data_IF_944034892179
#
_entry.id   IF_944034892179
#
_cell.length_a   1.000
_cell.length_b   1.000
_cell.length_c   1.000
_cell.angle_alpha   90.00
_cell.angle_beta   90.00
_cell.angle_gamma   90.00
#
_symmetry.space_group_name_H-M   'P 1'
#
loop_
_entity.id
_entity.type
_entity.pdbx_description
1 polymer ?
#
# COMPACT_ATOMS: atom_id res chain seq x y z
N UNK A 1 -9.71 -37.55 31.65
CA UNK A 1 -10.91 -36.19 32.72
C UNK A 1 -10.04 -34.97 33.12
N UNK A 2 -9.86 -34.16 32.57
CA UNK A 2 -9.47 -32.88 32.90
C UNK A 2 -10.16 -31.86 32.20
N UNK A 3 -11.03 -31.07 32.76
CA UNK A 3 -11.99 -29.48 32.46
C UNK A 3 -11.51 -28.56 33.02
N UNK A 4 -10.40 -27.87 31.57
CA UNK A 4 -10.10 -26.44 32.30
C UNK A 4 -11.22 -25.43 31.42
N UNK A 5 -11.36 -24.65 32.34
CA UNK A 5 -12.64 -23.96 32.69
C UNK A 5 -12.34 -22.87 31.75
N UNK A 6 -13.69 -22.07 31.68
CA UNK A 6 -14.15 -21.11 31.12
C UNK A 6 -13.41 -19.64 31.84
N UNK A 7 -12.45 -18.57 31.33
CA UNK A 7 -11.93 -17.63 32.09
C UNK A 7 -13.09 -16.72 31.73
N UNK A 8 -14.06 -16.06 32.31
CA UNK A 8 -14.79 -14.90 31.84
C UNK A 8 -14.08 -14.01 33.32
N UNK A 9 -13.26 -13.20 32.82
CA UNK A 9 -13.22 -11.34 33.30
C UNK A 9 -12.75 -10.54 32.43
N UNK A 10 -13.45 -9.46 31.71
CA UNK A 10 -13.10 -8.49 31.30
C UNK A 10 -13.05 -7.76 32.90
N UNK A 11 -12.11 -6.75 32.71
CA UNK A 11 -11.67 -5.32 33.73
C UNK A 11 -10.64 -4.54 32.73
N UNK A 12 -10.98 -3.91 32.11
CA UNK A 12 -10.90 -2.56 31.93
C UNK A 12 -11.65 -1.12 32.75
N UNK A 13 -10.27 -0.86 33.55
CA UNK A 13 -10.93 0.24 34.40
C UNK A 13 -9.63 1.30 33.99
N UNK A 14 -10.39 2.52 33.37
CA UNK A 14 -10.23 3.99 34.13
C UNK A 14 -9.52 4.70 33.10
N UNK A 15 -9.34 5.60 32.08
CA UNK A 15 -10.18 7.07 31.60
C UNK A 15 -8.44 7.78 31.48
N UNK A 16 -8.47 8.79 30.74
CA UNK A 16 -9.44 9.93 30.11
C UNK A 16 -8.81 10.61 29.19
N UNK A 17 -8.74 10.74 27.66
CA UNK A 17 -8.21 11.13 26.53
C UNK A 17 -9.50 11.43 26.37
N UNK A 18 -10.30 12.68 25.66
CA UNK A 18 -11.92 12.90 24.56
C UNK A 18 -11.39 12.33 23.24
N UNK A 19 -10.46 11.52 22.73
CA UNK A 19 -10.90 11.22 20.95
C UNK A 19 -12.68 11.09 21.09
N UNK A 20 -12.65 12.22 20.17
CA UNK A 20 -14.03 11.80 19.49
C UNK A 20 -14.67 10.54 18.96
N UNK A 21 -14.41 9.61 19.79
CA UNK A 21 -14.80 8.37 18.43
C UNK A 21 -16.48 8.43 18.93
N UNK A 22 -17.10 8.99 17.49
CA UNK A 22 -18.23 8.36 17.28
C UNK A 22 -18.36 6.44 17.36
N UNK A 23 -19.07 6.20 18.90
CA UNK A 23 -18.91 4.66 18.92
C UNK A 23 -20.56 4.16 18.28
N UNK A 24 -19.60 2.91 17.30
CA UNK A 24 -20.63 2.43 16.27
C UNK A 24 -22.03 1.90 17.07
N UNK A 25 -23.24 2.95 16.56
CA UNK A 25 -24.32 2.23 17.17
C UNK A 25 -24.80 1.77 16.14
N UNK A 26 -25.17 0.92 16.48
CA UNK A 26 -26.15 -0.21 15.82
C UNK A 26 -27.55 0.16 14.86
N UNK A 27 -28.24 1.83 15.64
CA UNK A 27 -29.22 2.06 15.64
C UNK A 27 -28.65 2.94 14.22
N UNK A 28 -27.77 3.08 13.68
CA UNK A 28 -27.00 3.95 12.58
C UNK A 28 -26.46 2.86 11.67
N UNK A 29 -26.65 1.47 11.66
CA UNK A 29 -26.41 0.51 11.02
C UNK A 29 -26.49 1.15 9.35
N UNK A 30 -27.34 1.32 9.07
CA UNK A 30 -27.96 2.12 7.17
C UNK A 30 -26.88 3.27 7.32
N UNK A 31 -26.15 3.77 7.75
CA UNK A 31 -25.23 4.93 7.68
C UNK A 31 -23.73 4.44 7.48
N UNK A 32 -23.70 3.39 7.64
CA UNK A 32 -22.54 2.48 7.69
C UNK A 32 -22.28 1.51 6.22
N UNK A 33 -23.56 1.01 6.10
CA UNK A 33 -23.76 -0.37 5.37
C UNK A 33 -24.47 0.18 4.27
N UNK A 34 -23.65 1.68 3.50
CA UNK A 34 -24.18 1.90 2.44
C UNK A 34 -23.41 1.34 1.34
N UNK A 35 -22.19 0.25 1.41
CA UNK A 35 -21.31 -0.44 0.51
C UNK A 35 -22.02 -2.04 0.46
N UNK A 36 -21.98 -2.32 -0.28
CA UNK A 36 -22.55 -3.78 -0.83
C UNK A 36 -21.56 -4.88 -0.18
N UNK A 37 -20.97 -5.34 0.83
CA UNK A 37 -20.14 -6.18 1.46
C UNK A 37 -20.60 -6.99 1.44
N UNK A 38 -20.11 -7.87 1.01
CA UNK A 38 -20.44 -9.49 1.40
C UNK A 38 -20.92 -9.99 2.76
N UNK A 39 -21.40 -10.71 3.50
CA UNK A 39 -20.95 -11.03 4.75
C UNK A 39 -19.85 -12.19 4.72
N UNK A 40 -19.76 -12.59 3.49
CA UNK A 40 -18.91 -13.71 3.22
C UNK A 40 -18.22 -13.61 1.84
N UNK A 41 -17.22 -13.70 1.58
CA UNK A 41 -16.28 -13.52 0.54
C UNK A 41 -15.84 -15.30 0.13
N UNK A 42 -15.60 -15.79 -0.90
CA UNK A 42 -15.39 -17.28 -1.39
C UNK A 42 -14.27 -16.63 -1.67
N UNK A 43 -13.16 -17.69 -0.84
CA UNK A 43 -11.62 -18.05 -0.84
C UNK A 43 -11.32 -19.25 -0.68
N UNK A 44 -9.82 -19.35 -1.63
CA UNK A 44 -9.21 -20.10 -2.27
C UNK A 44 -7.50 -20.41 -2.03
N UNK A 45 -7.25 -21.53 -1.54
CA UNK A 45 -5.33 -21.35 -0.98
C UNK A 45 -5.07 -21.12 -2.19
N UNK A 46 -4.43 -20.15 -1.89
CA UNK A 46 -2.63 -20.22 -2.93
C UNK A 46 -1.90 -20.01 -2.67
N UNK A 47 -0.71 -21.25 -3.78
CA UNK A 47 0.39 -21.45 -3.46
C UNK A 47 1.30 -20.86 -4.45
N UNK A 48 2.10 -20.07 -4.60
CA UNK A 48 2.70 -19.75 -6.50
C UNK A 48 3.48 -21.03 -6.54
N UNK A 49 3.21 -21.22 -7.36
CA UNK A 49 4.34 -22.31 -8.62
C UNK A 49 5.53 -21.45 -9.18
N UNK A 50 6.63 -22.70 -9.38
CA UNK A 50 7.80 -22.18 -9.26
C UNK A 50 8.17 -20.90 -10.57
N UNK A 51 7.28 -21.20 -11.76
CA UNK A 51 7.36 -20.77 -12.86
C UNK A 51 6.03 -19.56 -13.11
N UNK A 52 4.99 -19.23 -11.98
CA UNK A 52 5.01 -18.28 -11.83
C UNK A 52 5.45 -17.05 -11.18
N UNK A 53 4.98 -15.82 -11.73
CA UNK A 53 5.54 -14.47 -11.25
C UNK A 53 5.08 -13.91 -9.78
N UNK A 54 5.97 -13.42 -9.21
CA UNK A 54 5.73 -12.93 -7.53
C UNK A 54 4.51 -11.73 -7.54
N UNK A 55 3.50 -12.11 -6.21
CA UNK A 55 2.98 -11.78 -6.09
C UNK A 55 3.39 -10.09 -5.70
N UNK A 56 2.64 -9.20 -5.82
CA UNK A 56 2.66 -7.95 -5.06
C UNK A 56 3.12 -7.97 -3.59
N UNK A 57 3.75 -7.23 -2.95
CA UNK A 57 3.62 -7.02 -1.21
C UNK A 57 3.37 -5.74 -1.28
N UNK A 58 2.44 -5.36 -0.54
CA UNK A 58 1.73 -3.91 -0.46
C UNK A 58 1.97 -3.75 1.09
N UNK A 59 2.38 -2.78 1.57
CA UNK A 59 2.73 -2.77 2.92
C UNK A 59 1.85 -1.02 3.05
N UNK A 60 0.51 -1.39 4.38
CA UNK A 60 -0.22 -0.32 4.36
C UNK A 60 -0.01 -0.12 6.16
N UNK A 61 0.15 1.10 6.70
CA UNK A 61 0.25 1.29 7.99
C UNK A 61 0.36 2.79 8.15
N UNK A 62 0.38 3.39 9.43
CA UNK A 62 0.16 4.65 10.28
C UNK A 62 1.16 5.13 9.72
N UNK A 63 1.57 6.47 9.66
CA UNK A 63 2.84 7.79 9.39
C UNK A 63 3.85 7.08 10.55
N UNK A 64 5.03 6.61 10.64
CA UNK A 64 6.03 6.78 11.80
C UNK A 64 5.85 5.25 12.20
N UNK A 65 4.76 4.16 11.59
CA UNK A 65 5.50 2.75 11.98
C UNK A 65 6.74 2.14 11.81
N UNK A 66 7.38 3.06 10.75
CA UNK A 66 8.52 2.49 10.31
C UNK A 66 8.88 1.69 8.88
N UNK A 67 7.75 1.67 8.22
CA UNK A 67 7.24 0.97 6.86
C UNK A 67 8.36 1.18 5.60
N UNK A 68 8.67 2.39 5.87
CA UNK A 68 9.96 2.73 4.69
C UNK A 68 11.52 2.25 5.15
N UNK A 69 11.50 2.14 6.89
CA UNK A 69 13.13 0.98 7.61
C UNK A 69 12.60 -0.13 6.66
N UNK A 70 11.46 -0.75 7.40
CA UNK A 70 11.64 -2.39 6.80
C UNK A 70 11.26 -2.50 5.36
N UNK A 71 10.81 -1.28 4.41
CA UNK A 71 10.73 -1.42 2.82
C UNK A 71 12.37 -1.64 2.36
N UNK A 72 13.57 -1.10 3.31
CA UNK A 72 14.64 -0.75 3.25
C UNK A 72 15.99 -1.66 3.42
N UNK A 73 15.14 -2.23 4.80
CA UNK A 73 15.85 -3.56 4.74
C UNK A 73 15.65 -4.68 4.54
N UNK A 74 14.57 -5.04 3.87
CA UNK A 74 13.92 -5.71 2.94
C UNK A 74 15.02 -5.77 1.68
N UNK A 75 15.08 -4.72 1.10
CA UNK A 75 15.72 -4.26 -0.35
C UNK A 75 17.39 -4.94 -0.14
N UNK A 76 18.03 -4.35 1.18
CA UNK A 76 19.19 -4.61 1.62
C UNK A 76 19.74 -5.80 1.64
N UNK A 77 18.56 -6.17 2.47
CA UNK A 77 18.62 -8.01 2.91
C UNK A 77 18.71 -8.87 1.96
N UNK A 78 18.13 -8.62 0.46
CA UNK A 78 18.04 -9.58 -0.61
C UNK A 78 18.07 -8.76 -1.68
N UNK A 79 18.96 -8.22 -2.76
CA UNK A 79 18.80 -7.20 -3.64
C UNK A 79 18.05 -7.98 -4.92
N UNK A 80 18.55 -9.66 -4.66
CA UNK A 80 18.35 -10.49 -6.19
C UNK A 80 16.92 -10.87 -6.17
N UNK A 81 16.54 -10.81 -4.86
CA UNK A 81 14.75 -10.92 -4.43
C UNK A 81 13.82 -9.66 -4.42
N UNK A 82 14.40 -8.67 -4.03
CA UNK A 82 13.38 -7.86 -3.67
C UNK A 82 13.52 -6.32 -5.23
N UNK A 83 12.49 -6.08 -5.35
CA UNK A 83 12.97 -4.61 -5.92
C UNK A 83 11.90 -3.42 -5.84
N UNK A 84 12.04 -2.32 -5.71
CA UNK A 84 10.84 -1.64 -5.73
C UNK A 84 10.71 -0.48 -7.15
N UNK A 85 9.58 0.02 -7.40
CA UNK A 85 9.24 0.83 -8.00
C UNK A 85 10.09 1.50 -8.34
N UNK A 86 10.14 2.20 -9.89
CA UNK A 86 10.46 3.79 -9.74
C UNK A 86 9.32 4.29 -10.41
N UNK A 87 8.75 5.72 -9.70
CA UNK A 87 7.98 6.31 -9.32
C UNK A 87 8.28 7.56 -10.39
N UNK A 88 7.24 8.16 -11.30
CA UNK A 88 7.18 9.25 -11.99
C UNK A 88 6.62 10.47 -11.12
N UNK A 89 7.66 11.63 -11.63
CA UNK A 89 7.23 13.00 -11.32
C UNK A 89 7.61 14.23 -12.60
N UNK A 90 6.55 14.88 -12.15
CA UNK A 90 6.74 16.16 -13.06
C UNK A 90 7.58 17.21 -12.67
N UNK A 91 8.18 17.12 -11.56
CA UNK A 91 9.35 18.43 -11.26
C UNK A 91 10.65 18.28 -12.16
N UNK A 92 11.25 19.08 -12.44
CA UNK A 92 12.23 18.60 -13.12
C UNK A 92 13.33 18.37 -12.56
N UNK A 93 14.42 17.43 -12.93
CA UNK A 93 15.50 16.41 -12.44
C UNK A 93 16.62 17.79 -12.24
N UNK A 94 17.08 17.10 -11.38
CA UNK A 94 17.93 18.04 -9.86
C UNK A 94 19.57 17.21 -11.45
N UNK A 95 21.12 18.02 -11.12
CA UNK A 95 21.78 17.77 -11.44
C UNK A 95 22.35 16.81 -10.78
N UNK A 96 22.20 16.05 -9.42
CA UNK A 96 22.72 14.63 -8.91
C UNK A 96 21.48 13.80 -8.97
N UNK A 97 20.43 13.77 -9.81
CA UNK A 97 20.11 12.62 -10.18
C UNK A 97 19.38 11.76 -11.74
N UNK A 98 19.36 10.72 -11.71
CA UNK A 98 19.15 10.15 -13.21
C UNK A 98 18.19 9.57 -13.58
N UNK A 99 17.61 10.17 -14.81
CA UNK A 99 16.34 9.61 -15.53
C UNK A 99 16.13 8.23 -15.19
N UNK A 100 15.01 7.45 -14.74
CA UNK A 100 14.39 5.95 -14.41
C UNK A 100 15.78 5.42 -13.33
N UNK A 101 16.20 6.07 -12.31
CA UNK A 101 16.64 5.98 -11.01
C UNK A 101 15.84 6.23 -10.08
N UNK A 102 16.02 7.58 -9.54
CA UNK A 102 15.39 7.88 -8.42
C UNK A 102 13.78 8.18 -8.95
N UNK A 103 13.69 8.59 -10.30
CA UNK A 103 12.28 9.14 -10.53
C UNK A 103 12.29 8.70 -12.36
N UNK A 104 11.35 8.62 -12.92
CA UNK A 104 11.57 9.04 -14.23
C UNK A 104 10.56 10.33 -14.42
N UNK A 105 11.04 11.47 -15.15
CA UNK A 105 10.90 12.63 -15.33
C UNK A 105 10.10 12.68 -16.51
N UNK A 106 8.88 12.72 -15.73
CA UNK A 106 7.65 12.89 -17.34
C UNK A 106 7.42 14.92 -17.60
N UNK A 107 6.25 14.93 -18.32
CA UNK A 107 6.07 16.82 -18.68
C UNK A 107 4.37 16.32 -17.75
N UNK A 108 4.03 17.44 -17.62
CA UNK A 108 2.64 17.44 -16.85
C UNK A 108 1.63 17.62 -17.59
N UNK A 109 1.88 17.54 -18.93
CA UNK A 109 0.39 17.07 -20.22
C UNK A 109 0.63 15.40 -19.88
N UNK A 110 1.64 14.99 -20.09
CA UNK A 110 1.90 13.63 -20.18
C UNK A 110 1.66 13.07 -19.04
N UNK A 111 2.14 13.59 -18.05
CA UNK A 111 1.05 12.56 -16.59
C UNK A 111 -0.32 12.90 -16.36
N UNK A 112 -1.11 14.09 -16.78
CA UNK A 112 -2.07 14.18 -17.00
C UNK A 112 -2.91 13.08 -17.79
N UNK A 113 -2.41 13.16 -19.19
CA UNK A 113 -2.66 11.98 -20.35
C UNK A 113 -2.51 10.40 -19.75
N UNK A 114 -1.54 10.57 -18.86
CA UNK A 114 -1.18 9.04 -18.51
C UNK A 114 -2.08 8.47 -17.30
N UNK A 115 -2.74 9.57 -16.65
CA UNK A 115 -4.02 9.93 -15.41
C UNK A 115 -5.05 9.11 -16.05
N UNK A 116 -5.90 10.33 -16.80
CA UNK A 116 -6.94 10.07 -18.11
C UNK A 116 -6.76 8.42 -18.80
N UNK A 117 -5.93 7.85 -18.86
CA UNK A 117 -5.15 6.43 -19.25
C UNK A 117 -5.06 5.30 -18.33
N UNK A 118 -6.10 5.91 -17.29
CA UNK A 118 -5.83 4.61 -15.69
C UNK A 118 -4.23 4.10 -15.81
N UNK A 119 -3.33 4.42 -16.14
CA UNK A 119 -1.74 3.51 -16.19
C UNK A 119 -1.16 4.24 -14.06
N UNK A 120 -1.75 5.11 -13.89
CA UNK A 120 -1.22 5.02 -12.22
C UNK A 120 -2.02 3.88 -11.19
N UNK A 121 -1.21 3.40 -10.40
CA UNK A 121 -1.94 3.13 -9.78
C UNK A 121 -2.01 4.07 -8.26
N UNK A 122 -1.49 4.79 -7.76
CA UNK A 122 -1.96 5.93 -7.15
C UNK A 122 -1.00 7.28 -7.74
N UNK A 123 -1.21 8.25 -7.25
CA UNK A 123 -0.83 9.75 -7.66
C UNK A 123 -1.75 10.10 -6.55
N UNK A 124 -0.33 11.63 -6.81
CA UNK A 124 -0.78 13.13 -5.55
C UNK A 124 0.05 13.89 -6.28
N UNK A 125 0.12 15.43 -5.80
CA UNK A 125 0.20 16.24 -6.02
C UNK A 125 1.03 16.75 -4.72
N UNK A 126 2.50 17.57 -5.07
CA UNK A 126 3.47 17.72 -4.21
C UNK A 126 4.03 18.76 -4.84
N UNK A 127 4.38 20.13 -3.78
CA UNK A 127 4.59 21.70 -4.25
C UNK A 127 4.43 21.72 -5.60
N UNK A 128 3.58 21.92 -6.25
CA UNK A 128 2.79 22.45 -7.53
C UNK A 128 2.87 20.87 -8.31
N UNK A 129 4.09 19.98 -8.41
CA UNK A 129 4.08 18.84 -8.63
C UNK A 129 3.50 17.51 -8.69
N UNK A 130 3.35 16.66 -9.91
CA UNK A 130 2.72 15.58 -9.43
C UNK A 130 3.97 14.29 -9.22
N UNK A 131 3.34 13.15 -8.87
CA UNK A 131 4.06 12.16 -8.37
C UNK A 131 3.54 10.84 -8.48
N UNK A 132 3.88 10.01 -9.18
CA UNK A 132 2.83 8.90 -8.87
C UNK A 132 3.06 7.75 -9.71
N UNK A 133 2.50 5.98 -8.85
CA UNK A 133 3.87 5.08 -9.65
C UNK A 133 2.65 4.10 -10.39
N UNK A 134 3.05 3.88 -11.67
CA UNK A 134 2.77 3.67 -12.71
C UNK A 134 2.29 2.41 -12.30
N UNK A 135 1.66 1.64 -12.87
CA UNK A 135 1.47 -0.34 -13.41
C UNK A 135 2.56 -0.87 -14.37
N UNK A 136 3.13 -0.08 -15.25
CA UNK A 136 4.12 -0.33 -15.96
C UNK A 136 5.50 -0.63 -15.04
N UNK A 137 5.60 0.24 -14.38
CA UNK A 137 6.77 0.47 -13.13
C UNK A 137 6.68 -1.11 -12.66
N UNK A 138 5.36 -1.13 -11.93
CA UNK A 138 5.07 -2.43 -11.47
C UNK A 138 5.71 -3.64 -12.25
N UNK A 139 4.99 -3.97 -13.05
CA UNK A 139 5.20 -5.18 -14.52
C UNK A 139 6.61 -5.24 -14.49
N UNK A 140 7.78 -3.99 -14.36
CA UNK A 140 8.83 -4.48 -15.06
C UNK A 140 9.89 -4.77 -13.96
N UNK A 141 9.17 -4.73 -12.48
CA UNK A 141 9.93 -5.24 -11.38
C UNK A 141 9.84 -6.97 -11.75
N UNK A 142 8.32 -6.88 -11.71
CA UNK A 142 7.89 -8.49 -12.40
C UNK A 142 8.53 -9.34 -13.37
N UNK A 143 8.75 -8.01 -14.38
CA UNK A 143 9.52 -8.93 -15.30
C UNK A 143 11.22 -9.39 -14.61
N UNK A 144 11.42 -8.64 -13.75
CA UNK A 144 12.44 -9.38 -13.80
C UNK A 144 12.88 -10.26 -12.48
N UNK A 145 11.51 -10.78 -12.23
CA UNK A 145 11.32 -12.39 -11.32
C UNK A 145 11.79 -11.33 -9.83
N UNK A 146 11.15 -10.53 -9.79
CA UNK A 146 11.36 -9.84 -8.34
C UNK A 146 10.61 -10.19 -7.49
N UNK A 147 10.13 -9.90 -6.17
CA UNK A 147 9.04 -9.36 -5.21
C UNK A 147 9.43 -8.01 -5.15
N UNK A 148 8.08 -7.36 -5.89
CA UNK A 148 7.73 -5.91 -5.73
C UNK A 148 7.34 -5.10 -4.49
N UNK A 149 7.74 -4.42 -3.77
CA UNK A 149 7.65 -3.85 -2.86
C UNK A 149 7.39 -2.57 -2.89
N UNK A 150 5.41 -2.45 -2.82
CA UNK A 150 5.20 -1.14 -2.83
C UNK A 150 4.70 -0.52 -1.24
N UNK A 151 4.91 0.90 -1.18
CA UNK A 151 4.17 1.35 -0.24
C UNK A 151 3.21 2.25 -0.51
N UNK A 152 2.03 2.11 -0.32
CA UNK A 152 0.65 2.67 -0.53
C UNK A 152 0.04 3.38 0.57
N UNK A 153 -0.67 4.74 0.43
CA UNK A 153 -1.13 5.58 1.43
C UNK A 153 -2.70 4.87 1.45
N UNK A 154 -3.84 4.68 2.05
CA UNK A 154 -5.24 4.28 2.26
C UNK A 154 -5.63 5.39 2.17
N UNK A 155 -6.75 6.13 1.46
CA UNK A 155 -7.38 7.52 1.65
C UNK A 155 -8.66 6.68 2.35
#
# INVERSE_FOLDING_TARGET
RKSSGFRRSFRLSRKDKKTNKSMYECKKSDQYDTADVPTYEEVTPYRRQTNEKYRLVVLVGPVGVGLNELKRKLLISDTQHYGVTVPHTTRARRSQESDGVEYIFISKHLFETDVQNNKFIEYGEYKNNYYGTSIDSVRSVLAKNKVCLLDVQPH
#
